data_IF_343432275268
#
_entry.id   IF_343432275268
#
_cell.length_a   1.000
_cell.length_b   1.000
_cell.length_c   1.000
_cell.angle_alpha   90.00
_cell.angle_beta   90.00
_cell.angle_gamma   90.00
#
_symmetry.space_group_name_H-M   'P 1'
#
loop_
_entity.id
_entity.type
_entity.pdbx_description
1 polymer ?
#
# COMPACT_ATOMS: atom_id res chain seq x y z
N UNK A 1 -0.04 -14.07 -0.64
CA UNK A 1 0.21 -13.36 -1.69
C UNK A 1 -0.63 -11.78 -1.47
N UNK A 2 0.36 -10.64 -1.31
CA UNK A 2 0.07 -9.20 -1.42
C UNK A 2 -0.47 -8.50 -2.39
N UNK A 3 -1.28 -8.13 -3.14
CA UNK A 3 -1.78 -7.10 -3.59
C UNK A 3 -1.12 -5.32 -2.88
N UNK A 4 -1.11 -4.34 -3.99
CA UNK A 4 -1.07 -2.84 -4.16
C UNK A 4 -2.68 -2.69 -3.12
N UNK A 5 -2.63 -1.59 -2.21
CA UNK A 5 -3.55 -1.41 -1.31
C UNK A 5 -3.97 -0.02 -2.18
N UNK A 6 -3.05 0.92 -2.97
CA UNK A 6 -3.55 2.15 -3.66
C UNK A 6 -4.80 1.74 -4.17
N UNK A 7 -5.97 3.13 -4.17
CA UNK A 7 -6.78 3.05 -5.15
C UNK A 7 -6.27 3.20 -6.29
N UNK A 8 -7.17 2.17 -7.41
CA UNK A 8 -6.80 1.62 -8.69
C UNK A 8 -5.74 0.94 -9.39
N UNK A 9 -5.03 0.96 -7.70
CA UNK A 9 -3.63 0.05 -8.05
C UNK A 9 -4.00 -1.17 -8.43
N UNK A 10 -3.55 -1.91 -9.45
CA UNK A 10 -3.86 -3.14 -10.10
C UNK A 10 -2.32 -4.08 -9.50
N UNK A 11 -1.51 -3.54 -9.15
CA UNK A 11 -0.16 -3.96 -8.88
C UNK A 11 -0.07 -5.51 -7.42
N UNK A 12 0.19 -6.65 -8.35
CA UNK A 12 0.24 -8.11 -7.62
C UNK A 12 1.49 -8.32 -7.33
N UNK A 13 1.81 -8.51 -6.13
CA UNK A 13 3.86 -9.10 -5.59
C UNK A 13 3.60 -10.38 -6.50
N UNK A 14 2.36 -11.13 -6.47
CA UNK A 14 2.69 -12.13 -7.74
C UNK A 14 3.19 -11.87 -9.29
N UNK A 15 3.25 -10.57 -9.65
CA UNK A 15 3.49 -10.06 -11.08
C UNK A 15 5.08 -9.64 -10.72
N UNK A 16 6.04 -10.23 -11.62
CA UNK A 16 7.42 -9.75 -11.32
C UNK A 16 6.71 -8.45 -12.15
N UNK A 17 6.29 -7.11 -12.23
CA UNK A 17 6.88 -5.79 -12.29
C UNK A 17 8.07 -5.18 -12.51
N UNK A 18 9.22 -5.03 -13.61
CA UNK A 18 10.36 -4.63 -13.62
C UNK A 18 10.02 -2.99 -12.77
N UNK A 19 11.03 -2.80 -11.79
CA UNK A 19 11.18 -1.29 -10.93
C UNK A 19 10.22 -1.73 -9.62
N UNK A 20 9.15 -2.34 -9.59
CA UNK A 20 8.01 -1.53 -8.60
C UNK A 20 9.02 -2.76 -7.29
N UNK A 21 8.76 -2.38 -6.44
CA UNK A 21 9.19 -2.77 -4.97
C UNK A 21 7.73 -2.49 -3.93
N UNK A 22 7.73 -3.31 -3.40
CA UNK A 22 6.35 -3.55 -2.43
C UNK A 22 7.15 -3.17 -1.20
N UNK A 23 6.58 -1.95 -0.68
CA UNK A 23 6.47 -1.24 1.10
C UNK A 23 5.91 -1.65 1.75
N UNK A 24 6.29 -2.18 3.14
CA UNK A 24 5.09 -1.61 4.21
C UNK A 24 4.77 -0.61 4.83
N UNK A 25 3.59 -0.34 5.44
CA UNK A 25 3.50 1.02 6.06
C UNK A 25 4.35 1.16 7.35
N UNK A 26 4.76 2.62 7.42
CA UNK A 26 6.05 2.65 8.56
C UNK A 26 5.34 2.42 9.68
N UNK A 27 6.47 2.67 10.65
CA UNK A 27 5.56 2.17 12.53
C UNK A 27 5.11 3.68 12.77
N UNK A 28 5.43 4.98 12.14
CA UNK A 28 4.85 6.04 12.41
C UNK A 28 3.82 6.55 12.48
N UNK A 29 3.13 7.07 13.37
CA UNK A 29 1.47 7.22 12.83
C UNK A 29 1.61 8.38 11.82
N UNK A 30 2.35 9.51 11.99
CA UNK A 30 2.39 10.61 10.68
C UNK A 30 2.43 10.27 9.56
N UNK A 31 3.45 9.45 9.04
CA UNK A 31 3.65 8.72 7.92
C UNK A 31 2.44 8.32 7.71
N UNK A 32 2.14 7.08 8.50
CA UNK A 32 0.79 6.68 7.74
C UNK A 32 -0.28 6.98 7.91
N UNK A 33 -0.59 8.06 8.45
CA UNK A 33 -1.35 8.88 7.99
C UNK A 33 -1.46 9.65 6.85
N UNK A 34 -0.53 10.22 6.44
CA UNK A 34 0.10 10.71 4.78
C UNK A 34 -0.27 9.32 3.78
N UNK A 35 0.13 8.44 4.08
CA UNK A 35 -0.25 7.52 3.34
C UNK A 35 -1.45 6.74 3.15
N UNK A 36 -2.49 7.12 4.22
CA UNK A 36 -3.68 6.79 3.83
C UNK A 36 -4.64 7.85 3.81
N UNK A 37 -4.29 9.61 3.55
CA UNK A 37 -4.48 10.12 2.74
C UNK A 37 -4.16 10.36 1.21
N UNK A 38 -3.43 9.68 1.17
CA UNK A 38 -2.61 9.30 -0.02
C UNK A 38 -3.39 8.62 -0.96
N UNK A 39 -3.77 7.69 -0.41
CA UNK A 39 -4.32 5.62 -1.19
C UNK A 39 -5.75 6.55 -1.38
N UNK A 40 -6.40 7.36 -0.64
CA UNK A 40 -7.89 8.27 -1.02
C UNK A 40 -8.76 7.45 -0.72
N UNK A 41 -8.71 6.00 -0.30
CA UNK A 41 -9.43 4.77 -0.38
C UNK A 41 -10.80 5.29 1.23
N UNK A 42 -11.77 5.23 0.95
CA UNK A 42 -12.63 5.86 2.03
C UNK A 42 -13.29 4.55 2.83
N UNK A 43 -13.32 4.81 3.92
CA UNK A 43 -13.35 3.59 4.91
C UNK A 43 -12.24 2.15 4.87
N UNK A 44 -11.36 2.40 4.57
CA UNK A 44 -10.30 1.77 4.41
C UNK A 44 -9.05 2.09 5.76
N UNK A 45 -8.84 1.09 6.67
CA UNK A 45 -7.53 0.99 7.57
C UNK A 45 -6.07 -0.02 7.19
N UNK A 46 -5.22 0.81 7.10
CA UNK A 46 -4.13 -0.34 6.53
C UNK A 46 -3.58 -1.39 8.15
N UNK A 47 -3.65 -2.28 7.45
CA UNK A 47 -3.13 -3.58 8.07
C UNK A 47 -1.79 -4.04 7.99
N UNK A 48 -1.68 -5.06 9.08
CA UNK A 48 -0.10 -5.48 8.73
C UNK A 48 0.35 -6.43 8.04
N UNK A 49 -0.51 -6.73 7.27
CA UNK A 49 -0.34 -7.45 5.45
C UNK A 49 -0.79 -6.01 4.51
N UNK A 50 -0.87 -4.66 4.62
CA UNK A 50 -1.51 -4.06 3.69
C UNK A 50 0.03 -3.30 3.15
N UNK A 51 0.22 -3.43 1.94
CA UNK A 51 1.70 -3.03 1.25
C UNK A 51 1.18 -1.89 0.03
N UNK A 52 2.06 -1.42 -0.10
CA UNK A 52 2.07 -0.05 -1.32
C UNK A 52 3.23 -0.36 -2.01
N UNK A 53 3.06 -0.43 -3.86
CA UNK A 53 4.13 -0.73 -4.98
C UNK A 53 5.00 0.86 -5.27
#
# INVERSE_FOLDING_TARGET
>A
MGSCVAFNCTNRCSKKIPGTTFHRFPKDETRKNLWVKAIRRANWEPSKFSRLC
#
